data_IF_728523825696
#
_entry.id   IF_728523825696
#
_cell.length_a   1.000
_cell.length_b   1.000
_cell.length_c   1.000
_cell.angle_alpha   90.00
_cell.angle_beta   90.00
_cell.angle_gamma   90.00
#
_symmetry.space_group_name_H-M   'P 1'
#
loop_
_entity.id
_entity.type
_entity.pdbx_description
1 polymer ?
#
# COMPACT_ATOMS: atom_id res chain seq x y z
N UNK A 1 -25.45 6.27 -16.35
CA UNK A 1 -25.13 5.46 -15.95
C UNK A 1 -23.24 5.12 -16.26
N UNK A 2 -22.29 5.38 -16.33
CA UNK A 2 -21.25 5.29 -16.75
C UNK A 2 -21.16 4.01 -17.60
N UNK A 3 -20.23 4.60 -19.12
CA UNK A 3 -20.09 2.81 -19.54
C UNK A 3 -18.83 2.00 -19.20
N UNK A 4 -18.97 0.82 -18.87
CA UNK A 4 -18.15 -0.02 -18.57
C UNK A 4 -16.48 0.19 -19.36
N UNK A 5 -15.41 0.27 -18.62
CA UNK A 5 -13.70 0.53 -19.08
C UNK A 5 -13.68 -0.58 -20.26
N UNK A 6 -13.17 0.01 -21.26
CA UNK A 6 -12.59 -0.87 -22.55
C UNK A 6 -11.70 -1.49 -22.01
N UNK A 7 -10.44 -2.73 -22.54
CA UNK A 7 -10.10 -3.58 -21.65
C UNK A 7 -8.53 -2.82 -22.24
N UNK A 8 -8.99 -1.96 -23.66
CA UNK A 8 -7.14 -1.57 -23.72
C UNK A 8 -7.16 0.01 -22.89
N UNK A 9 -8.76 0.68 -22.17
CA UNK A 9 -8.38 1.63 -21.10
C UNK A 9 -7.62 1.40 -20.30
N UNK A 10 -8.18 -0.12 -19.52
CA UNK A 10 -8.03 -0.76 -18.33
C UNK A 10 -6.30 -1.02 -18.28
N UNK A 11 -5.73 -1.78 -19.46
CA UNK A 11 -3.93 -1.85 -20.06
C UNK A 11 -3.43 -0.27 -19.80
N UNK A 12 -3.82 0.55 -20.24
CA UNK A 12 -3.32 1.48 -19.98
C UNK A 12 -3.21 2.32 -19.16
N UNK A 13 -4.46 2.05 -17.88
CA UNK A 13 -4.33 2.42 -16.39
C UNK A 13 -3.47 1.62 -15.92
N UNK A 14 -3.06 -0.08 -15.66
CA UNK A 14 -1.98 -0.87 -15.38
C UNK A 14 -0.65 -0.83 -15.69
N UNK A 15 -0.60 -0.10 -16.57
CA UNK A 15 0.48 -0.10 -17.28
C UNK A 15 0.98 1.89 -16.45
N UNK A 16 0.06 2.47 -16.25
CA UNK A 16 0.64 3.87 -15.62
C UNK A 16 0.92 3.87 -14.32
N UNK A 17 -0.33 2.83 -13.47
CA UNK A 17 0.12 2.44 -12.05
C UNK A 17 0.96 1.60 -12.20
N UNK A 18 1.41 0.90 -12.84
CA UNK A 18 2.96 -0.30 -12.43
C UNK A 18 3.93 1.09 -12.24
N UNK A 19 3.78 1.71 -13.47
CA UNK A 19 5.10 3.06 -13.59
C UNK A 19 5.43 3.99 -12.29
N UNK A 20 3.98 4.24 -12.22
CA UNK A 20 4.34 4.71 -10.80
C UNK A 20 4.41 4.44 -9.75
N UNK A 21 4.44 2.84 -9.33
CA UNK A 21 4.93 1.84 -8.34
C UNK A 21 6.15 2.13 -8.68
N UNK A 22 6.81 2.05 -9.66
CA UNK A 22 8.24 1.74 -10.22
C UNK A 22 9.28 3.07 -9.42
N UNK A 23 8.69 4.10 -9.52
CA UNK A 23 9.45 5.48 -9.59
C UNK A 23 9.39 5.24 -8.15
N UNK A 24 8.83 4.44 -7.58
CA UNK A 24 8.90 4.47 -5.36
C UNK A 24 10.62 3.21 -5.41
N UNK A 25 11.35 3.82 -5.26
CA UNK A 25 12.16 3.04 -4.94
C UNK A 25 12.79 2.48 -3.72
N UNK A 26 12.57 3.75 -2.93
CA UNK A 26 12.73 3.63 -1.41
C UNK A 26 11.34 3.93 -0.42
N UNK A 27 11.17 3.38 0.14
CA UNK A 27 10.24 3.18 1.36
C UNK A 27 9.96 2.78 2.21
N UNK A 28 9.41 2.90 3.42
CA UNK A 28 9.09 2.01 4.81
C UNK A 28 8.01 2.25 4.88
N UNK A 29 7.26 1.13 5.73
CA UNK A 29 5.89 0.23 5.88
C UNK A 29 5.98 0.69 7.28
N UNK A 30 4.62 0.81 7.88
CA UNK A 30 4.63 0.67 9.34
C UNK A 30 4.22 2.55 9.95
N UNK A 31 4.26 2.37 11.11
CA UNK A 31 3.74 3.85 11.67
C UNK A 31 4.43 4.12 12.73
N UNK A 32 4.80 5.90 12.96
CA UNK A 32 5.41 6.24 13.88
C UNK A 32 4.44 6.51 14.88
N UNK A 33 4.97 5.93 16.05
CA UNK A 33 4.31 6.06 17.82
C UNK A 33 4.59 7.09 18.39
N UNK A 34 4.05 8.57 18.80
CA UNK A 34 4.49 9.73 19.57
C UNK A 34 4.07 8.59 20.60
N UNK A 35 4.89 9.17 21.63
CA UNK A 35 4.39 8.92 23.28
C UNK A 35 5.40 10.25 24.18
N UNK A 36 4.71 10.44 25.17
CA UNK A 36 5.30 11.77 26.10
C UNK A 36 5.01 11.11 27.29
N UNK A 37 6.39 11.44 28.67
CA UNK A 37 6.04 10.45 29.73
C UNK A 37 5.64 11.98 30.58
N UNK A 38 4.65 11.74 31.74
CA UNK A 38 4.43 12.40 32.62
C UNK A 38 5.34 12.06 33.58
N UNK A 39 5.98 13.63 34.75
CA UNK A 39 5.94 13.74 35.64
C UNK A 39 5.74 14.72 36.87
N UNK A 40 5.07 14.15 38.02
CA UNK A 40 4.40 15.00 39.17
C UNK A 40 5.45 14.84 39.73
N UNK A 41 5.89 16.33 39.94
CA UNK A 41 6.89 17.27 40.60
C UNK A 41 6.29 17.11 42.40
N UNK A 42 7.48 17.30 43.04
CA UNK A 42 7.11 17.63 44.75
C UNK A 42 5.89 18.21 45.11
N UNK A 43 6.26 19.36 44.12
CA UNK A 43 5.15 20.95 44.15
C UNK A 43 3.54 20.35 43.80
N UNK A 44 3.49 19.33 43.23
CA UNK A 44 2.68 19.45 42.29
C UNK A 44 1.97 19.91 41.09
N UNK A 45 3.46 20.19 40.39
CA UNK A 45 3.17 20.38 38.63
C UNK A 45 3.98 19.32 37.97
N UNK A 46 3.38 19.30 36.79
CA UNK A 46 3.05 18.09 35.69
C UNK A 46 4.50 18.87 34.74
N UNK A 47 5.22 17.79 34.71
CA UNK A 47 5.81 17.60 33.49
C UNK A 47 5.74 16.96 32.60
N UNK A 48 5.97 17.50 30.94
CA UNK A 48 5.53 16.25 29.97
C UNK A 48 7.06 16.38 29.35
N UNK A 49 7.07 15.30 29.13
CA UNK A 49 8.86 15.38 28.34
C UNK A 49 8.17 14.47 27.05
N UNK A 50 8.53 14.71 25.99
CA UNK A 50 8.45 14.32 24.80
C UNK A 50 9.79 13.36 24.33
N UNK A 51 9.15 11.75 24.25
CA UNK A 51 9.77 10.86 23.75
C UNK A 51 10.10 10.92 22.28
N UNK A 52 11.25 10.56 21.88
CA UNK A 52 11.65 10.75 20.82
C UNK A 52 10.60 9.09 19.84
N UNK A 53 9.80 9.62 18.81
CA UNK A 53 8.85 8.61 18.19
C UNK A 53 9.62 7.51 18.24
N UNK A 54 8.80 6.18 17.85
CA UNK A 54 8.88 5.03 17.85
C UNK A 54 8.59 4.12 16.29
N UNK A 55 8.98 4.04 15.52
CA UNK A 55 8.74 3.35 14.31
C UNK A 55 8.38 2.02 14.20
N UNK A 56 7.01 1.28 14.63
CA UNK A 56 6.73 0.08 14.35
C UNK A 56 6.61 -0.18 13.06
N UNK A 57 7.14 -1.14 12.45
CA UNK A 57 7.01 -1.75 11.19
C UNK A 57 7.31 -3.21 11.11
N UNK A 58 6.59 -3.71 10.46
CA UNK A 58 6.60 -5.38 10.09
C UNK A 58 7.93 -6.02 10.23
N UNK A 59 7.39 -6.99 10.61
CA UNK A 59 8.95 -8.29 10.53
C UNK A 59 8.55 -9.30 10.00
N UNK A 60 9.70 -10.04 9.86
CA UNK A 60 9.09 -11.94 9.34
C UNK A 60 7.97 -12.53 10.27
N UNK A 61 8.22 -12.21 11.27
CA UNK A 61 7.49 -12.75 12.49
C UNK A 61 7.11 -11.72 13.63
N UNK A 62 6.56 -10.73 13.20
CA UNK A 62 5.40 -10.30 14.30
C UNK A 62 6.11 -8.49 13.60
N UNK A 63 6.45 -7.78 15.00
CA UNK A 63 6.50 -6.73 14.44
C UNK A 63 7.90 -6.06 15.11
N UNK A 64 8.13 -5.12 14.18
CA UNK A 64 9.90 -4.64 15.28
C UNK A 64 9.59 -3.03 15.55
N UNK A 65 10.09 -2.52 16.33
CA UNK A 65 10.08 -1.44 17.24
C UNK A 65 11.43 -0.55 17.18
N UNK A 66 11.92 0.95 16.36
CA UNK A 66 12.68 1.47 16.38
C UNK A 66 12.66 2.75 16.98
N UNK A 67 13.87 3.45 17.61
CA UNK A 67 13.24 4.78 18.45
C UNK A 67 14.26 5.30 17.03
N UNK A 68 13.08 6.36 17.02
CA UNK A 68 13.64 7.40 15.58
C UNK A 68 14.26 8.57 16.11
N UNK A 69 15.45 8.98 15.85
CA UNK A 69 15.98 10.11 16.38
C UNK A 69 15.29 11.52 15.31
N UNK A 70 15.32 12.52 16.59
CA UNK A 70 14.87 13.90 15.91
C UNK A 70 15.37 13.85 14.42
N UNK A 71 16.79 14.05 14.42
CA UNK A 71 17.51 14.75 13.34
C UNK A 71 17.43 13.78 11.68
N UNK A 72 16.53 12.43 12.23
CA UNK A 72 16.10 11.44 11.35
C UNK A 72 14.69 11.34 10.88
N UNK A 73 13.74 12.28 11.96
CA UNK A 73 12.74 12.02 11.98
C UNK A 73 11.54 12.63 10.46
N UNK A 74 12.52 13.54 9.91
CA UNK A 74 11.68 14.16 8.41
C UNK A 74 11.82 13.51 7.76
N UNK A 75 12.82 12.85 7.03
CA UNK A 75 13.14 11.86 6.47
C UNK A 75 12.66 10.19 6.56
N UNK A 76 12.22 9.85 7.79
CA UNK A 76 11.44 8.68 7.99
C UNK A 76 10.10 8.87 7.83
N UNK A 77 9.45 10.27 8.04
CA UNK A 77 8.35 10.47 7.64
C UNK A 77 8.10 10.70 6.75
N UNK A 78 9.17 10.70 5.84
CA UNK A 78 8.89 11.01 3.80
C UNK A 78 8.89 9.69 3.45
N UNK A 79 10.14 8.31 3.98
CA UNK A 79 9.84 6.92 3.27
C UNK A 79 8.36 6.58 3.82
N UNK A 80 7.65 7.11 5.23
CA UNK A 80 6.61 6.18 5.08
C UNK A 80 5.35 6.55 4.57
N UNK A 81 5.52 7.66 4.01
CA UNK A 81 4.23 8.69 3.22
C UNK A 81 4.46 7.74 1.64
N UNK A 82 5.69 7.92 1.27
CA UNK A 82 6.17 6.88 0.29
C UNK A 82 5.48 5.46 0.32
N UNK A 83 5.58 5.20 0.99
CA UNK A 83 5.10 3.48 1.57
C UNK A 83 3.50 3.68 1.49
N UNK A 84 2.92 4.73 2.07
CA UNK A 84 1.59 4.63 1.88
C UNK A 84 1.17 4.84 0.61
N UNK A 85 2.16 5.90 -0.55
CA UNK A 85 1.55 6.03 -2.09
C UNK A 85 1.66 4.77 -2.39
N UNK A 86 2.73 3.76 -1.98
CA UNK A 86 3.01 2.82 -2.78
C UNK A 86 1.71 1.87 -2.65
N UNK A 87 1.24 1.64 -0.97
CA UNK A 87 0.40 0.55 -0.94
C UNK A 87 -1.02 1.22 -1.68
N UNK A 88 -1.30 2.44 -1.76
CA UNK A 88 -2.46 2.81 -2.36
C UNK A 88 -2.40 2.31 -4.38
N UNK A 89 -1.31 2.88 -4.28
CA UNK A 89 -0.76 2.39 -6.18
C UNK A 89 -0.93 0.75 -6.12
N UNK A 90 -0.60 0.02 -5.44
CA UNK A 90 -0.51 -1.17 -5.39
C UNK A 90 -2.35 -2.25 -5.33
N UNK A 91 -2.88 -1.62 -4.34
CA UNK A 91 -4.17 -1.51 -4.46
C UNK A 91 -4.78 -1.49 -5.74
N UNK A 92 -4.90 -0.49 -6.09
CA UNK A 92 -5.27 0.43 -7.34
C UNK A 92 -4.87 -0.69 -8.40
N UNK A 93 -3.89 -0.80 -8.41
CA UNK A 93 -3.09 -2.23 -9.47
C UNK A 93 -3.91 -3.54 -9.32
N UNK A 94 -4.53 -3.67 -7.92
CA UNK A 94 -5.15 -5.11 -7.80
C UNK A 94 -6.50 -5.15 -8.55
N UNK A 95 -7.01 -3.69 -8.22
CA UNK A 95 -8.75 -3.15 -8.81
C UNK A 95 -8.37 -3.54 -10.00
N UNK A 96 -7.38 -3.00 -10.62
CA UNK A 96 -7.49 -2.86 -12.15
C UNK A 96 -7.35 -4.27 -12.56
N UNK A 97 -6.69 -5.20 -12.17
CA UNK A 97 -6.33 -6.18 -12.57
C UNK A 97 -7.21 -7.52 -11.76
N UNK A 98 -8.34 -6.64 -11.41
CA UNK A 98 -9.42 -7.79 -11.33
C UNK A 98 -10.60 -6.88 -12.10
N UNK A 99 -10.37 -6.02 -12.30
CA UNK A 99 -11.54 -5.26 -13.40
C UNK A 99 -11.24 -5.99 -15.02
N UNK A 100 -9.51 -6.55 -15.16
CA UNK A 100 -9.60 -6.79 -16.57
C UNK A 100 -9.96 -7.75 -16.46
N UNK A 101 -9.78 -8.76 -15.50
CA UNK A 101 -10.25 -10.28 -15.55
C UNK A 101 -11.14 -10.21 -15.88
N UNK A 102 -12.33 -9.40 -15.12
CA UNK A 102 -14.02 -9.33 -15.29
C UNK A 102 -13.99 -9.47 -16.71
N UNK A 103 -13.60 -8.25 -17.63
CA UNK A 103 -13.79 -7.98 -18.82
C UNK A 103 -13.31 -8.96 -19.66
N UNK A 104 -12.02 -9.93 -19.71
CA UNK A 104 -11.49 -11.26 -20.34
C UNK A 104 -12.48 -11.56 -20.49
N UNK A 105 -13.32 -12.14 -18.69
CA UNK A 105 -13.90 -13.51 -18.38
C UNK A 105 -15.28 -13.33 -19.76
N UNK A 106 -15.78 -12.27 -19.34
CA UNK A 106 -17.07 -11.70 -20.30
C UNK A 106 -16.81 -12.10 -21.49
N UNK A 107 -15.69 -11.51 -22.31
CA UNK A 107 -15.36 -11.61 -23.76
C UNK A 107 -15.09 -13.29 -23.92
N UNK A 108 -14.21 -14.14 -23.09
CA UNK A 108 -14.09 -15.19 -22.78
C UNK A 108 -15.25 -15.85 -22.83
N UNK A 109 -16.68 -15.80 -22.03
CA UNK A 109 -17.50 -16.56 -22.60
C UNK A 109 -17.87 -16.64 -23.70
N UNK A 110 -18.21 -15.44 -24.32
CA UNK A 110 -18.93 -15.23 -25.56
C UNK A 110 -17.90 -15.79 -26.75
N UNK A 111 -16.12 -15.69 -26.59
CA UNK A 111 -15.34 -16.91 -27.49
C UNK A 111 -15.84 -18.53 -27.26
N UNK A 112 -15.94 -19.09 -25.62
CA UNK A 112 -16.20 -20.07 -25.31
C UNK A 112 -17.68 -20.81 -26.54
N UNK A 113 -18.52 -19.88 -26.54
CA UNK A 113 -20.01 -20.11 -27.56
C UNK A 113 -19.60 -20.62 -28.76
N UNK A 114 -18.58 -19.89 -29.26
CA UNK A 114 -18.25 -19.92 -30.88
C UNK A 114 -17.27 -20.81 -30.98
N UNK A 115 -15.98 -21.26 -30.38
CA UNK A 115 -14.99 -21.95 -30.47
C UNK A 115 -14.96 -23.20 -29.82
N UNK A 116 -16.13 -23.38 -28.84
CA UNK A 116 -16.05 -24.55 -28.19
C UNK A 116 -15.42 -24.17 -27.08
N UNK A 117 -15.17 -25.87 -26.38
CA UNK A 117 -14.43 -25.77 -24.82
C UNK A 117 -12.80 -25.89 -24.97
N UNK A 118 -12.60 -25.00 -23.99
CA UNK A 118 -11.22 -24.49 -23.84
C UNK A 118 -10.81 -26.05 -23.50
N UNK A 119 -9.44 -26.90 -23.62
CA UNK A 119 -9.15 -27.64 -22.81
C UNK A 119 -9.11 -27.75 -21.34
N UNK A 120 -9.40 -28.20 -20.28
CA UNK A 120 -9.09 -27.81 -19.10
C UNK A 120 -7.61 -28.29 -18.72
N UNK A 121 -6.71 -27.67 -17.68
CA UNK A 121 -5.64 -28.01 -17.26
C UNK A 121 -6.03 -30.01 -16.81
N UNK A 122 -4.91 -30.31 -16.81
CA UNK A 122 -4.80 -31.63 -16.47
C UNK A 122 -4.63 -31.71 -14.77
N UNK A 123 -5.13 -31.99 -14.13
CA UNK A 123 -5.05 -32.04 -12.93
C UNK A 123 -3.94 -33.59 -11.95
#
# INVERSE_FOLDING_TARGET
>A
MKPARTEAEILADLDKTALEISQISLYLEGSLQKSAKRYVKKDGSVSVYELPPVLQYPKEHGQGRMRIPARHLARVQELLDEGKRRRKLLERHRALSLELAKVRMRGGDAEKKTTGRLPRCPR
#
